data_IF_956116497213
#
_entry.id   IF_956116497213
#
_cell.length_a   1.000
_cell.length_b   1.000
_cell.length_c   1.000
_cell.angle_alpha   90.00
_cell.angle_beta   90.00
_cell.angle_gamma   90.00
#
_symmetry.space_group_name_H-M   'P 1'
#
loop_
_entity.id
_entity.type
_entity.pdbx_description
1 polymer ?
#
# COMPACT_ATOMS: atom_id res chain seq x y z
N UNK A 1 0.15 -36.55 54.40
CA UNK A 1 -0.22 -36.48 52.65
C UNK A 1 -0.52 -35.36 52.11
N UNK A 2 -0.12 -34.50 51.66
CA UNK A 2 -0.64 -33.24 50.90
C UNK A 2 -0.74 -33.71 48.96
N UNK A 3 -1.27 -33.67 48.25
CA UNK A 3 -1.34 -34.21 47.40
C UNK A 3 -0.38 -32.97 46.74
N UNK A 4 0.39 -32.93 45.82
CA UNK A 4 1.16 -32.38 44.89
C UNK A 4 0.75 -31.91 43.74
N UNK A 5 -0.15 -32.43 43.02
CA UNK A 5 -0.89 -32.28 41.95
C UNK A 5 -1.81 -31.51 41.30
N UNK A 6 -2.40 -30.08 42.15
CA UNK A 6 -3.22 -29.23 41.43
C UNK A 6 -2.74 -27.93 41.10
N UNK A 7 -1.50 -27.77 40.30
CA UNK A 7 -1.71 -27.07 39.45
C UNK A 7 -2.42 -26.85 38.92
N UNK A 8 -3.29 -25.78 38.51
CA UNK A 8 -4.52 -25.28 37.92
C UNK A 8 -3.51 -25.18 36.33
N UNK A 9 -3.64 -25.99 35.32
CA UNK A 9 -3.24 -25.70 34.02
C UNK A 9 -4.38 -24.59 33.30
N UNK A 10 -3.92 -23.63 33.53
CA UNK A 10 -4.47 -22.18 32.80
C UNK A 10 -3.76 -22.15 31.49
N UNK A 11 -4.62 -23.46 31.06
CA UNK A 11 -4.51 -23.29 29.11
C UNK A 11 -4.62 -21.68 28.72
N UNK A 12 -3.61 -21.28 28.28
CA UNK A 12 -3.45 -20.13 27.74
C UNK A 12 -4.76 -19.64 27.01
N UNK A 13 -5.54 -18.90 27.13
CA UNK A 13 -6.76 -18.48 26.29
C UNK A 13 -6.49 -18.32 24.91
N UNK A 14 -6.44 -19.24 24.16
CA UNK A 14 -5.83 -19.48 22.79
C UNK A 14 -7.48 -18.64 21.83
N UNK A 15 -7.08 -17.27 21.49
CA UNK A 15 -7.75 -16.19 20.38
C UNK A 15 -7.54 -17.34 19.09
N UNK A 16 -9.59 -17.35 18.64
CA UNK A 16 -9.45 -17.96 17.33
C UNK A 16 -8.28 -17.65 16.04
N UNK A 17 -7.67 -18.25 15.46
CA UNK A 17 -6.98 -17.76 14.50
C UNK A 17 -7.10 -16.55 13.15
N UNK A 18 -8.60 -16.90 13.17
CA UNK A 18 -9.76 -15.86 12.23
C UNK A 18 -9.62 -14.80 12.96
N UNK A 19 -9.78 -14.61 13.89
CA UNK A 19 -9.71 -13.21 14.72
C UNK A 19 -8.46 -12.59 14.50
N UNK A 20 -7.19 -13.26 14.62
CA UNK A 20 -5.61 -13.02 14.50
C UNK A 20 -5.48 -12.02 12.68
N UNK A 21 -5.98 -13.12 11.95
CA UNK A 21 -6.26 -12.71 10.58
C UNK A 21 -6.77 -11.24 10.15
N UNK A 22 -7.96 -11.04 11.15
CA UNK A 22 -9.24 -9.85 10.93
C UNK A 22 -8.09 -9.09 11.67
N UNK A 23 -7.74 -8.90 12.48
CA UNK A 23 -6.94 -8.15 13.25
C UNK A 23 -5.80 -7.28 12.47
N UNK A 24 -5.03 -7.97 11.85
CA UNK A 24 -4.00 -7.79 10.90
C UNK A 24 -4.88 -7.14 9.88
N UNK A 25 -5.41 -7.61 9.22
CA UNK A 25 -6.68 -6.79 8.04
C UNK A 25 -6.54 -5.48 8.44
N UNK A 26 -7.54 -5.48 9.26
CA UNK A 26 -7.71 -4.17 10.03
C UNK A 26 -6.80 -3.10 10.44
N UNK A 27 -5.47 -3.87 10.87
CA UNK A 27 -4.21 -3.51 11.09
C UNK A 27 -3.64 -2.82 9.81
N UNK A 28 -3.54 -3.07 8.69
CA UNK A 28 -3.40 -2.95 7.51
C UNK A 28 -3.88 -1.83 6.83
N UNK A 29 -5.58 -1.68 7.22
CA UNK A 29 -6.03 0.32 7.18
C UNK A 29 -5.31 0.98 7.65
N UNK A 30 -5.23 0.35 9.17
CA UNK A 30 -4.70 1.73 10.20
C UNK A 30 -3.22 2.47 9.67
N UNK A 31 -2.37 1.00 9.11
CA UNK A 31 -0.93 1.30 8.44
C UNK A 31 -1.24 1.93 7.35
N UNK A 32 -2.15 1.47 6.34
CA UNK A 32 -1.71 2.00 5.07
C UNK A 32 -2.91 3.10 4.61
N UNK A 33 -4.17 2.86 4.96
CA UNK A 33 -4.94 3.88 4.38
C UNK A 33 -5.32 4.91 5.08
N UNK A 34 -5.06 4.80 6.32
CA UNK A 34 -4.95 6.12 7.05
C UNK A 34 -3.91 6.69 7.33
N UNK A 35 -3.15 6.23 7.53
CA UNK A 35 -1.60 6.23 7.49
C UNK A 35 -0.43 7.11 6.37
N UNK A 36 -1.30 6.43 5.10
CA UNK A 36 -0.93 6.88 3.81
C UNK A 36 -1.84 7.68 2.94
N UNK A 37 -2.89 6.96 2.56
CA UNK A 37 -3.44 6.89 1.43
C UNK A 37 -4.72 8.20 1.49
N UNK A 38 -5.04 8.38 3.37
CA UNK A 38 -6.33 9.22 3.21
C UNK A 38 -5.50 10.91 3.16
N UNK A 39 -4.10 10.86 3.59
CA UNK A 39 -3.69 12.61 2.75
C UNK A 39 -3.74 12.27 1.24
N UNK A 40 -3.73 11.74 0.27
CA UNK A 40 -3.93 12.19 -0.97
C UNK A 40 -5.56 12.21 -1.18
N UNK A 41 -6.74 11.57 0.03
CA UNK A 41 -8.20 12.13 -0.14
C UNK A 41 -8.17 13.51 0.58
N UNK A 42 -7.26 13.92 1.74
CA UNK A 42 -7.50 15.19 1.64
C UNK A 42 -6.53 16.12 1.42
N UNK A 43 -5.94 16.11 0.49
CA UNK A 43 -4.71 16.61 -0.30
C UNK A 43 -5.46 18.19 -0.63
N UNK A 44 -6.56 18.30 -1.05
CA UNK A 44 -6.88 19.47 -1.74
C UNK A 44 -7.78 20.34 -0.28
N UNK A 45 -8.22 19.58 0.92
CA UNK A 45 -8.63 20.78 2.48
C UNK A 45 -7.58 20.74 2.89
N UNK A 46 -6.56 20.33 3.03
CA UNK A 46 -5.24 20.81 3.55
C UNK A 46 -3.94 21.36 2.88
N UNK A 47 -3.95 21.32 1.30
CA UNK A 47 -3.73 22.48 0.53
C UNK A 47 -3.81 23.83 0.99
N UNK A 48 -5.58 24.00 1.36
CA UNK A 48 -6.36 25.22 1.43
C UNK A 48 -6.57 25.58 2.62
N UNK A 49 -6.81 24.60 3.71
CA UNK A 49 -6.56 24.95 4.78
C UNK A 49 -5.43 25.69 5.17
N UNK A 50 -4.52 25.31 5.14
CA UNK A 50 -2.95 25.76 5.04
C UNK A 50 -2.09 26.70 4.60
N UNK A 51 -3.15 26.70 3.36
CA UNK A 51 -2.47 27.58 2.47
C UNK A 51 -1.43 27.44 1.88
N UNK A 52 -1.12 26.42 1.65
CA UNK A 52 0.03 25.76 1.18
C UNK A 52 -0.09 25.44 -0.46
N UNK A 53 1.24 25.41 -1.39
CA UNK A 53 1.22 25.24 -2.65
C UNK A 53 0.73 23.42 -2.61
N UNK A 54 1.09 23.35 -4.01
CA UNK A 54 0.81 21.92 -4.12
C UNK A 54 2.17 21.35 -4.19
N UNK A 55 3.50 21.63 -4.98
CA UNK A 55 4.56 21.22 -4.34
C UNK A 55 4.92 20.86 -3.08
N UNK A 56 4.29 21.66 -2.19
CA UNK A 56 4.70 21.69 -0.64
C UNK A 56 4.13 20.44 -0.28
N UNK A 57 2.51 20.39 -0.70
CA UNK A 57 1.92 18.99 -0.39
C UNK A 57 2.31 18.00 -0.98
N UNK A 58 2.97 17.66 -2.22
CA UNK A 58 3.74 16.78 -2.66
C UNK A 58 4.97 16.74 -2.18
N UNK A 59 5.63 17.15 -1.23
CA UNK A 59 6.70 16.77 -0.28
C UNK A 59 6.76 16.04 0.74
N UNK A 60 5.11 17.02 1.31
CA UNK A 60 4.43 15.85 2.55
C UNK A 60 4.23 14.54 2.05
N UNK A 61 3.49 14.66 0.91
CA UNK A 61 3.24 13.02 0.56
C UNK A 61 4.10 12.07 0.03
N UNK A 62 5.12 12.70 -0.36
CA UNK A 62 6.73 12.33 -0.82
C UNK A 62 7.48 11.93 0.46
N UNK A 63 7.75 12.66 1.37
CA UNK A 63 8.16 12.16 2.72
C UNK A 63 7.48 11.08 3.88
N UNK A 64 6.03 11.22 3.77
CA UNK A 64 5.43 9.85 4.25
C UNK A 64 5.93 8.72 3.31
N UNK A 65 6.18 8.73 2.81
CA UNK A 65 6.30 7.05 1.81
C UNK A 65 8.13 7.05 1.89
N UNK A 66 8.64 8.24 1.53
CA UNK A 66 10.06 7.93 1.99
C UNK A 66 10.56 7.66 3.75
N UNK A 67 9.67 7.67 4.15
CA UNK A 67 9.49 7.71 6.00
C UNK A 67 9.07 5.92 6.00
N UNK A 68 8.36 5.71 4.91
CA UNK A 68 7.89 4.22 4.87
C UNK A 68 8.91 3.41 4.20
N UNK A 69 9.64 4.08 3.20
CA UNK A 69 11.02 2.85 2.77
C UNK A 69 12.11 3.26 3.73
N UNK A 70 12.36 4.09 4.29
CA UNK A 70 13.15 4.23 5.66
C UNK A 70 12.56 2.66 6.50
N UNK A 71 11.78 2.50 6.77
CA UNK A 71 11.29 1.93 7.86
C UNK A 71 11.15 0.81 7.42
N UNK A 72 11.08 0.23 5.77
CA UNK A 72 11.39 -0.99 5.41
C UNK A 72 12.57 -1.24 5.86
N UNK A 73 13.32 -0.60 5.48
CA UNK A 73 14.95 -0.99 6.29
C UNK A 73 14.97 -1.21 7.61
N UNK A 74 15.05 -0.57 8.04
CA UNK A 74 14.58 -0.59 9.83
C UNK A 74 13.85 -2.09 10.31
N UNK A 75 12.76 -2.55 9.51
CA UNK A 75 12.41 -3.86 9.70
C UNK A 75 13.40 -4.93 9.23
N UNK A 76 13.73 -5.09 8.05
CA UNK A 76 15.00 -5.60 7.25
C UNK A 76 16.03 -6.01 8.17
N UNK A 77 16.47 -4.99 8.93
CA UNK A 77 17.70 -5.09 10.53
C UNK A 77 16.70 -5.31 11.71
N UNK A 78 15.85 -5.42 11.99
CA UNK A 78 15.46 -5.44 13.03
C UNK A 78 15.12 -6.98 13.61
N UNK A 79 14.44 -7.44 11.72
CA UNK A 79 13.99 -8.78 11.89
C UNK A 79 14.90 -9.80 12.35
N UNK A 80 16.32 -9.74 11.95
CA UNK A 80 17.72 -10.35 12.50
C UNK A 80 17.90 -10.31 13.79
N UNK A 81 17.18 -9.60 15.21
CA UNK A 81 17.52 -9.14 16.01
C UNK A 81 16.33 -9.78 17.22
N UNK A 82 14.84 -9.15 16.39
CA UNK A 82 13.51 -8.94 17.35
C UNK A 82 12.48 -10.16 16.67
N UNK A 83 11.33 -10.44 17.67
CA UNK A 83 10.31 -11.04 16.82
C UNK A 83 9.36 -9.98 16.13
N UNK A 84 9.01 -10.12 14.94
CA UNK A 84 8.08 -10.14 14.10
C UNK A 84 6.89 -9.37 15.03
N UNK A 85 6.28 -10.03 15.36
CA UNK A 85 4.96 -9.68 16.17
C UNK A 85 5.60 -8.42 17.13
N UNK A 86 7.09 -8.22 17.91
CA UNK A 86 7.15 -7.43 18.48
C UNK A 86 7.69 -5.80 17.48
N UNK A 87 7.99 -6.08 16.68
CA UNK A 87 8.08 -4.93 15.12
C UNK A 87 7.06 -4.51 14.73
N UNK A 88 6.18 -5.25 14.51
CA UNK A 88 4.22 -4.66 13.97
C UNK A 88 3.92 -4.39 15.08
N UNK A 89 4.14 -4.51 16.38
CA UNK A 89 3.48 -3.93 17.71
C UNK A 89 4.41 -2.25 17.36
N UNK A 90 5.35 -2.17 17.29
CA UNK A 90 5.97 -0.71 17.60
C UNK A 90 5.40 -0.54 16.46
N UNK A 91 5.37 -0.84 15.36
CA UNK A 91 4.92 -0.11 14.33
C UNK A 91 3.63 0.41 14.51
N UNK A 92 2.61 -0.46 14.95
CA UNK A 92 1.04 -0.03 15.24
C UNK A 92 1.19 0.76 16.19
N UNK A 93 1.87 1.06 17.18
CA UNK A 93 1.84 2.72 18.07
C UNK A 93 2.46 3.74 17.33
N UNK A 94 3.59 3.33 16.53
CA UNK A 94 4.18 4.87 16.04
C UNK A 94 3.06 5.11 14.83
N UNK A 95 2.70 4.56 14.49
CA UNK A 95 0.93 4.56 13.33
C UNK A 95 0.16 5.51 14.28
N UNK A 96 0.08 5.26 15.40
CA UNK A 96 -1.16 5.46 16.00
C UNK A 96 -0.76 6.89 16.50
N UNK A 97 0.28 7.13 17.12
CA UNK A 97 0.77 8.04 17.39
C UNK A 97 1.01 9.61 16.64
N UNK A 98 1.37 8.90 15.27
CA UNK A 98 1.55 9.87 14.13
C UNK A 98 -0.07 10.20 13.48
N UNK A 99 -0.94 9.42 13.72
CA UNK A 99 -2.19 10.09 12.99
C UNK A 99 -2.55 10.66 14.74
N UNK A 100 -2.48 10.66 15.65
CA UNK A 100 -2.85 11.27 16.52
C UNK A 100 -2.37 12.77 16.59
N UNK A 101 -0.56 12.79 15.83
CA UNK A 101 -0.19 13.99 15.50
C UNK A 101 -0.54 14.85 14.48
N UNK A 102 -1.09 14.09 13.25
CA UNK A 102 -1.66 14.77 12.50
C UNK A 102 -3.08 15.32 12.68
N UNK A 103 -4.17 14.93 13.98
CA UNK A 103 -5.23 15.21 14.14
C UNK A 103 -5.33 16.32 14.67
N UNK A 104 -3.92 17.14 15.51
CA UNK A 104 -3.54 18.33 16.45
C UNK A 104 -3.08 19.39 15.64
N UNK A 105 -2.40 18.67 13.85
CA UNK A 105 -1.95 19.50 12.96
C UNK A 105 -2.41 20.92 12.57
N UNK A 106 -1.36 22.03 13.04
CA UNK A 106 -1.83 23.75 12.93
C UNK A 106 -0.73 24.09 11.63
N UNK A 107 0.15 23.34 11.16
CA UNK A 107 1.36 23.32 10.43
C UNK A 107 1.22 22.17 9.46
N UNK A 108 1.98 22.73 7.99
CA UNK A 108 2.23 21.64 7.35
C UNK A 108 3.43 21.13 7.80
N UNK A 109 4.44 21.52 8.66
CA UNK A 109 5.69 21.27 9.09
C UNK A 109 5.20 19.72 10.33
N UNK A 110 4.48 20.31 11.10
CA UNK A 110 3.71 19.54 12.07
C UNK A 110 3.36 18.22 11.34
N UNK A 111 2.13 18.55 10.44
CA UNK A 111 1.33 17.63 9.39
C UNK A 111 2.37 16.44 8.53
N UNK A 112 3.17 17.24 8.56
CA UNK A 112 4.49 16.65 7.62
C UNK A 112 5.44 15.37 8.46
N UNK A 113 5.55 15.83 9.36
CA UNK A 113 6.47 15.01 11.07
C UNK A 113 5.61 14.32 11.39
N UNK A 114 4.19 14.55 11.36
CA UNK A 114 3.20 13.23 11.76
C UNK A 114 2.74 12.32 10.80
N UNK A 115 3.11 12.36 9.71
CA UNK A 115 2.75 11.73 8.40
C UNK A 115 3.96 10.78 8.14
N UNK A 116 4.95 11.22 8.44
CA UNK A 116 6.75 10.56 8.71
C UNK A 116 6.22 9.65 9.25
N UNK A 117 5.73 9.74 10.53
CA UNK A 117 6.18 8.65 11.53
C UNK A 117 5.08 7.88 11.17
N UNK A 118 3.89 7.99 10.90
CA UNK A 118 2.62 7.14 10.40
C UNK A 118 3.35 6.11 9.15
N UNK A 119 4.33 6.85 8.35
CA UNK A 119 5.23 6.44 7.41
C UNK A 119 5.96 5.24 7.31
N UNK A 120 6.88 5.37 8.69
CA UNK A 120 7.67 4.57 9.45
C UNK A 120 6.85 3.05 9.84
N UNK A 121 6.00 3.84 11.16
CA UNK A 121 5.02 3.04 11.68
C UNK A 121 4.02 2.06 10.54
N UNK A 122 3.64 2.54 9.45
CA UNK A 122 2.74 1.35 8.29
C UNK A 122 3.74 0.22 7.97
N UNK A 123 5.12 0.34 7.44
CA UNK A 123 6.64 -0.22 6.93
C UNK A 123 6.71 -1.47 8.11
N UNK A 124 6.87 -0.86 9.48
CA UNK A 124 6.97 -1.44 10.90
C UNK A 124 5.90 -2.53 10.77
N UNK A 125 4.76 -2.15 10.50
CA UNK A 125 3.26 -2.54 10.92
C UNK A 125 3.15 -4.17 9.52
N UNK A 126 2.86 -3.34 8.03
CA UNK A 126 2.86 -3.77 6.81
C UNK A 126 3.58 -4.79 6.96
N UNK A 127 5.24 -5.17 7.01
CA UNK A 127 5.94 -5.68 6.98
C UNK A 127 5.83 -7.77 7.49
N UNK A 128 5.92 -7.45 8.64
CA UNK A 128 5.82 -8.08 9.66
C UNK A 128 4.14 -9.26 8.87
N UNK A 129 3.33 -8.67 9.05
CA UNK A 129 1.68 -8.88 8.94
C UNK A 129 1.68 -10.16 7.83
N UNK A 130 2.43 -10.23 6.41
CA UNK A 130 1.80 -11.77 6.24
C UNK A 130 2.46 -12.64 7.38
N UNK A 131 3.32 -12.52 7.67
CA UNK A 131 3.84 -14.11 7.96
C UNK A 131 3.01 -13.94 9.34
N UNK A 132 2.65 -13.58 10.04
CA UNK A 132 1.98 -13.35 11.32
C UNK A 132 0.53 -14.03 11.17
N UNK A 133 -0.07 -12.88 10.31
CA UNK A 133 -1.69 -13.79 9.21
C UNK A 133 -1.24 -15.40 9.18
N UNK A 134 0.26 -15.64 8.47
CA UNK A 134 -0.14 -16.92 8.15
C UNK A 134 -0.03 -18.39 9.16
N UNK A 135 0.89 -17.85 10.19
CA UNK A 135 0.93 -18.33 11.23
C UNK A 135 -0.02 -19.00 12.15
N UNK A 136 -1.11 -17.92 12.31
CA UNK A 136 -2.29 -17.81 12.94
C UNK A 136 -2.84 -19.17 12.34
N UNK A 137 -3.34 -19.37 11.38
CA UNK A 137 -4.39 -20.56 10.77
C UNK A 137 -3.80 -21.75 10.08
N UNK A 138 -4.01 -23.08 9.79
CA UNK A 138 -3.57 -23.87 9.00
C UNK A 138 -3.04 -23.53 7.82
N UNK A 139 -2.06 -24.91 7.65
CA UNK A 139 -1.16 -24.44 6.05
C UNK A 139 -1.88 -24.27 4.66
N UNK A 140 -2.98 -24.74 5.07
CA UNK A 140 -4.04 -24.88 3.55
C UNK A 140 -4.33 -23.77 3.35
N UNK A 141 -4.73 -22.82 4.20
CA UNK A 141 -5.39 -21.48 4.41
C UNK A 141 -4.89 -20.32 4.49
N UNK A 142 -3.49 -20.31 4.54
CA UNK A 142 -2.44 -19.27 4.45
C UNK A 142 -2.56 -18.46 3.38
N UNK A 143 -2.44 -18.93 2.12
CA UNK A 143 -2.50 -17.91 0.73
C UNK A 143 -4.00 -17.12 1.13
N UNK A 144 -5.51 -17.63 1.77
CA UNK A 144 -6.34 -17.08 2.13
C UNK A 144 -5.94 -15.79 2.84
N UNK A 145 -5.67 -16.29 4.22
CA UNK A 145 -5.22 -14.95 5.27
C UNK A 145 -4.07 -13.97 4.61
N UNK A 146 -3.27 -14.24 3.58
CA UNK A 146 -2.34 -13.16 3.02
C UNK A 146 -3.09 -12.36 2.28
N UNK A 147 -3.83 -13.22 1.30
CA UNK A 147 -5.01 -12.43 -0.16
C UNK A 147 -5.55 -11.44 1.19
N UNK A 148 -6.39 -11.89 1.95
CA UNK A 148 -7.28 -10.77 2.89
C UNK A 148 -6.34 -9.79 3.19
N UNK A 149 -5.32 -9.71 3.61
CA UNK A 149 -4.89 -8.53 3.69
C UNK A 149 -4.83 -7.19 3.23
N UNK A 150 -4.62 -7.44 2.00
CA UNK A 150 -5.33 -6.65 1.03
C UNK A 150 -6.03 -5.96 0.66
N UNK A 151 -7.45 -6.54 1.07
CA UNK A 151 -8.46 -5.91 1.38
C UNK A 151 -8.76 -5.41 2.51
N UNK A 152 -7.71 -5.28 3.38
CA UNK A 152 -8.06 -4.55 4.77
C UNK A 152 -7.62 -3.13 4.25
N UNK A 153 -6.74 -2.59 3.18
CA UNK A 153 -6.72 -1.74 2.85
C UNK A 153 -7.91 -1.06 1.67
N UNK A 154 -8.35 -1.76 1.02
CA UNK A 154 -9.29 -1.37 0.65
C UNK A 154 -10.66 -0.87 1.23
N UNK A 155 -10.84 -1.65 1.88
CA UNK A 155 -11.87 -1.46 2.95
C UNK A 155 -11.66 -0.04 3.79
N UNK A 156 -10.12 0.44 4.37
CA UNK A 156 -9.91 1.38 4.94
C UNK A 156 -9.86 2.54 4.12
N UNK A 157 -9.74 2.36 2.27
CA UNK A 157 -9.71 3.16 1.57
C UNK A 157 -10.89 4.01 1.91
N UNK A 158 -12.24 2.94 1.20
CA UNK A 158 -13.64 3.13 1.59
C UNK A 158 -14.23 4.02 2.38
N UNK A 159 -13.78 3.79 3.87
CA UNK A 159 -13.77 4.45 5.13
C UNK A 159 -13.27 5.46 5.36
N UNK A 160 -12.02 5.88 4.89
CA UNK A 160 -11.59 7.31 5.22
C UNK A 160 -11.99 8.06 4.02
N UNK A 161 -12.35 7.80 2.83
CA UNK A 161 -12.99 8.50 1.55
C UNK A 161 -14.28 9.00 2.15
N UNK A 162 -15.34 7.91 2.31
CA UNK A 162 -16.64 7.99 2.74
C UNK A 162 -16.76 9.37 3.78
N UNK A 163 -16.09 9.44 5.10
CA UNK A 163 -16.19 9.48 6.30
C UNK A 163 -15.24 11.23 5.76
N UNK A 164 -14.55 11.39 4.95
CA UNK A 164 -13.86 12.48 4.83
C UNK A 164 -14.28 13.43 4.02
N UNK A 165 -15.03 12.99 2.75
CA UNK A 165 -16.15 13.67 1.82
C UNK A 165 -17.04 14.16 2.84
N UNK A 166 -17.73 12.97 3.72
CA UNK A 166 -18.84 13.93 4.41
C UNK A 166 -18.80 15.00 5.55
N UNK A 167 -17.53 14.91 6.20
CA UNK A 167 -16.76 15.81 7.54
C UNK A 167 -16.66 17.03 6.48
N UNK A 168 -16.35 17.01 5.24
CA UNK A 168 -15.83 18.17 4.38
C UNK A 168 -17.11 19.12 4.21
N UNK A 169 -18.09 18.42 3.32
CA UNK A 169 -19.36 18.56 3.37
C UNK A 169 -19.83 19.33 4.11
N UNK A 170 -19.80 18.36 5.55
CA UNK A 170 -20.39 19.30 6.86
C UNK A 170 -20.22 20.44 7.45
N UNK A 171 -18.84 20.60 7.12
CA UNK A 171 -17.93 21.46 8.33
C UNK A 171 -16.43 22.11 7.62
N UNK A 172 -16.61 21.79 6.17
CA UNK A 172 -16.00 22.87 5.89
C UNK A 172 -13.95 22.16 5.43
N UNK A 173 -13.36 22.75 4.67
CA UNK A 173 -12.38 21.79 4.63
C UNK A 173 -11.14 22.30 6.16
N UNK A 174 -11.41 22.54 6.88
CA UNK A 174 -10.74 22.76 7.97
C UNK A 174 -11.37 21.21 9.35
N UNK A 175 -12.04 20.17 8.19
CA UNK A 175 -12.51 18.99 8.79
C UNK A 175 -11.76 18.34 8.56
N UNK A 176 -10.33 18.32 7.90
CA UNK A 176 -9.43 17.07 7.40
C UNK A 176 -8.66 16.94 8.79
N UNK A 177 -8.76 17.90 9.72
CA UNK A 177 -8.05 17.54 11.37
C UNK A 177 -8.99 16.74 12.19
N UNK A 178 -10.07 16.83 11.95
CA UNK A 178 -11.15 15.79 12.33
C UNK A 178 -11.33 14.37 11.80
N UNK A 179 -11.19 14.41 10.69
CA UNK A 179 -10.96 13.07 9.48
C UNK A 179 -9.85 12.31 10.21
N UNK A 180 -8.62 12.99 10.45
CA UNK A 180 -7.47 12.35 11.54
C UNK A 180 -7.92 11.60 12.21
N UNK A 181 -8.83 12.63 13.08
CA UNK A 181 -9.25 12.11 14.28
C UNK A 181 -9.98 11.36 14.50
N UNK A 182 -10.73 11.01 13.70
CA UNK A 182 -11.84 9.94 14.08
C UNK A 182 -10.74 8.51 13.47
N UNK A 183 -9.47 8.15 12.54
CA UNK A 183 -8.81 7.91 11.88
C UNK A 183 -7.94 7.71 13.57
N UNK A 184 -7.66 8.24 14.44
CA UNK A 184 -6.99 8.35 15.21
C UNK A 184 -7.69 7.30 16.36
N UNK A 185 -8.83 7.47 16.67
CA UNK A 185 -9.42 7.04 17.45
C UNK A 185 -9.76 5.41 16.94
N UNK A 186 -10.04 5.01 16.07
CA UNK A 186 -10.19 3.77 15.35
C UNK A 186 -8.82 2.93 15.75
N UNK A 187 -8.29 3.66 15.67
CA UNK A 187 -6.14 3.50 15.22
C UNK A 187 -6.02 2.53 16.73
N UNK A 188 -6.58 3.98 17.68
CA UNK A 188 -5.48 3.07 19.14
C UNK A 188 -7.02 2.05 19.37
N UNK A 189 -8.54 1.59 18.87
CA UNK A 189 -9.28 0.70 19.10
C UNK A 189 -8.64 -0.84 18.36
N UNK A 190 -7.81 -0.06 17.31
CA UNK A 190 -7.22 -1.67 16.96
C UNK A 190 -5.85 -1.97 17.52
N UNK A 191 -5.71 -0.59 17.95
CA UNK A 191 -4.00 -1.11 18.62
C UNK A 191 -4.55 -2.12 19.69
N UNK A 192 -4.98 -1.43 20.80
CA UNK A 192 -5.68 -2.49 21.79
C UNK A 192 -5.97 -3.53 21.73
N UNK A 193 -7.07 -4.03 20.86
CA UNK A 193 -7.32 -5.25 20.05
C UNK A 193 -5.83 -6.10 19.83
N UNK A 194 -4.91 -5.70 19.05
CA UNK A 194 -4.07 -6.25 18.21
C UNK A 194 -2.96 -6.42 19.66
N UNK A 195 -3.00 -5.47 20.71
CA UNK A 195 -1.97 -5.63 21.68
C UNK A 195 -2.43 -6.91 22.63
N UNK A 196 -3.63 -6.78 23.17
CA UNK A 196 -4.21 -7.59 23.83
C UNK A 196 -4.19 -9.29 23.12
N UNK A 197 -4.90 -9.35 22.01
CA UNK A 197 -5.67 -10.59 21.38
C UNK A 197 -4.36 -10.97 20.49
N UNK A 198 -3.03 -10.38 19.51
CA UNK A 198 -2.05 -11.32 19.00
C UNK A 198 -0.97 -11.53 19.97
N UNK A 199 -1.12 -12.73 20.57
CA UNK A 199 0.08 -12.88 21.45
C UNK A 199 1.20 -13.87 20.90
N UNK A 200 1.17 -13.97 19.97
CA UNK A 200 1.94 -15.43 19.99
C UNK A 200 2.38 -16.06 18.36
N UNK A 201 3.60 -16.08 18.00
CA UNK A 201 4.14 -16.12 17.04
C UNK A 201 5.23 -17.14 16.76
N UNK A 202 5.59 -17.63 16.06
CA UNK A 202 5.99 -19.21 15.67
C UNK A 202 7.10 -18.65 14.87
N UNK A 203 6.60 -17.96 13.99
CA UNK A 203 7.89 -17.49 12.52
C UNK A 203 9.44 -17.30 13.27
N UNK A 204 10.42 -17.86 12.55
CA UNK A 204 11.69 -17.40 12.79
C UNK A 204 11.99 -16.45 12.09
N UNK A 205 12.75 -15.52 12.68
CA UNK A 205 13.07 -14.18 11.72
C UNK A 205 13.50 -14.04 9.93
N UNK A 206 13.27 -13.78 9.12
CA UNK A 206 13.49 -13.61 7.84
C UNK A 206 14.60 -13.42 7.53
N UNK A 207 15.26 -14.03 6.52
CA UNK A 207 17.06 -13.84 6.23
C UNK A 207 17.07 -12.58 5.78
N UNK A 208 18.42 -12.27 5.68
CA UNK A 208 19.09 -11.29 5.26
C UNK A 208 19.01 -10.03 3.78
N UNK A 209 17.89 -9.48 3.84
CA UNK A 209 17.46 -8.54 2.33
C UNK A 209 18.32 -7.31 2.40
N UNK A 210 18.04 -6.27 1.66
CA UNK A 210 18.17 -4.86 1.18
C UNK A 210 19.36 -4.81 0.56
N UNK A 211 20.39 -3.67 0.75
CA UNK A 211 21.09 -3.56 -0.80
C UNK A 211 22.07 -4.90 -1.48
N UNK A 212 22.40 -6.24 -0.62
CA UNK A 212 22.84 -7.41 -0.89
C UNK A 212 21.67 -7.90 -1.48
N UNK A 213 20.50 -7.49 -2.05
CA UNK A 213 20.08 -8.60 -2.43
C UNK A 213 19.91 -7.56 -4.19
N UNK A 214 20.76 -6.90 -4.37
CA UNK A 214 20.63 -6.51 -6.26
C UNK A 214 21.63 -7.31 -6.65
N UNK A 215 22.11 -8.33 -6.20
CA UNK A 215 23.03 -9.22 -6.79
C UNK A 215 22.29 -10.63 -7.12
N UNK A 216 21.56 -11.19 -6.64
CA UNK A 216 20.47 -12.14 -6.35
C UNK A 216 19.18 -11.59 -7.22
N UNK A 217 18.84 -9.97 -7.48
CA UNK A 217 18.00 -9.75 -8.09
C UNK A 217 18.77 -9.86 -10.26
N UNK A 218 19.87 -9.59 -9.96
CA UNK A 218 20.74 -9.60 -11.40
C UNK A 218 20.97 -10.67 -11.87
N UNK A 219 20.85 -11.87 -11.36
CA UNK A 219 21.13 -13.41 -11.75
C UNK A 219 19.24 -13.89 -12.22
N UNK A 220 18.48 -12.79 -11.54
CA UNK A 220 17.17 -13.28 -12.26
C UNK A 220 16.79 -12.72 -13.86
N UNK A 221 16.30 -13.60 -14.82
CA UNK A 221 16.02 -13.26 -16.39
C UNK A 221 15.03 -12.10 -16.40
N UNK A 222 15.59 -11.54 -17.16
CA UNK A 222 14.71 -10.20 -17.27
C UNK A 222 14.63 -8.86 -15.96
N UNK A 223 15.99 -9.04 -15.37
CA UNK A 223 15.65 -8.48 -13.79
C UNK A 223 15.17 -6.47 -14.29
N UNK A 224 16.22 -5.97 -14.99
CA UNK A 224 16.25 -4.81 -15.42
C UNK A 224 14.98 -4.56 -15.95
N UNK A 225 14.40 -5.18 -16.72
CA UNK A 225 13.18 -4.47 -17.45
C UNK A 225 12.07 -4.74 -16.54
N UNK A 226 12.19 -5.91 -15.16
CA UNK A 226 10.97 -6.12 -14.63
C UNK A 226 10.92 -4.79 -13.18
N UNK A 227 12.29 -4.68 -12.87
CA UNK A 227 12.99 -3.47 -11.51
C UNK A 227 12.37 -2.18 -12.54
N UNK A 228 12.21 -1.58 -13.58
CA UNK A 228 12.35 -0.61 -14.88
C UNK A 228 10.86 -0.39 -14.23
N UNK A 229 9.53 -1.82 -14.67
CA UNK A 229 8.26 -1.35 -14.44
C UNK A 229 7.74 -1.32 -13.10
N UNK A 230 8.38 -2.11 -12.06
CA UNK A 230 8.01 -2.07 -10.83
C UNK A 230 8.47 -0.37 -10.58
N UNK A 231 9.33 0.22 -10.59
CA UNK A 231 10.05 1.98 -10.99
C UNK A 231 9.13 2.79 -11.26
N UNK A 232 8.50 2.31 -12.44
CA UNK A 232 7.19 2.89 -13.16
C UNK A 232 5.80 2.80 -12.51
N UNK A 233 5.59 1.63 -11.88
CA UNK A 233 4.67 1.61 -11.47
C UNK A 233 4.50 2.31 -9.69
N UNK A 234 5.42 2.66 -9.35
CA UNK A 234 5.85 2.98 -7.96
C UNK A 234 5.63 4.97 -8.00
N UNK A 235 6.41 5.04 -9.26
CA UNK A 235 6.12 6.59 -10.04
C UNK A 235 4.92 7.03 -10.38
N UNK A 236 3.83 6.01 -11.00
CA UNK A 236 2.98 6.31 -11.63
C UNK A 236 1.28 6.40 -10.95
N UNK A 237 1.59 5.50 -9.90
CA UNK A 237 0.29 5.53 -9.22
C UNK A 237 0.07 6.38 -8.40
N UNK A 238 1.44 6.62 -7.82
CA UNK A 238 1.28 7.77 -6.32
C UNK A 238 0.56 9.42 -7.19
N UNK A 239 1.16 9.70 -8.11
CA UNK A 239 0.67 10.62 -8.81
C UNK A 239 -0.81 10.49 -9.33
N UNK A 240 -1.67 9.57 -9.74
CA UNK A 240 -2.83 9.34 -9.71
C UNK A 240 -3.42 9.36 -8.62
N UNK A 241 -3.04 8.76 -7.31
CA UNK A 241 -4.19 8.67 -6.33
C UNK A 241 -3.63 9.48 -5.05
N UNK A 242 -2.14 10.27 -5.53
CA UNK A 242 -2.12 11.64 -4.53
C UNK A 242 -2.64 13.02 -4.82
N UNK A 243 -3.20 12.84 -6.07
CA UNK A 243 -3.96 14.21 -6.61
C UNK A 243 -5.18 13.83 -7.34
N UNK A 244 -5.86 12.78 -6.93
CA UNK A 244 -7.32 12.68 -7.53
C UNK A 244 -8.41 13.19 -7.56
N UNK A 245 -8.56 13.42 -5.90
CA UNK A 245 -9.42 14.38 -5.88
C UNK A 245 -9.33 15.70 -5.77
N UNK A 246 -7.77 16.26 -5.51
CA UNK A 246 -7.36 17.72 -5.76
C UNK A 246 -7.82 17.91 -7.40
N UNK A 247 -7.21 16.65 -7.97
CA UNK A 247 -7.53 16.76 -10.00
C UNK A 247 -9.08 17.42 -10.16
N UNK A 248 -10.19 16.17 -9.22
CA UNK A 248 -11.86 16.31 -9.75
C UNK A 248 -12.47 17.61 -9.16
N UNK A 249 -11.62 18.49 -7.84
CA UNK A 249 -12.30 19.43 -7.33
C UNK A 249 -11.61 20.57 -7.86
N UNK A 250 -9.92 20.83 -8.09
CA UNK A 250 -9.76 21.83 -8.73
C UNK A 250 -10.14 22.07 -10.35
N UNK A 251 -9.81 20.97 -11.08
CA UNK A 251 -10.04 20.63 -12.46
C UNK A 251 -11.02 20.65 -13.30
N UNK A 252 -12.36 19.98 -12.43
CA UNK A 252 -13.44 19.75 -12.72
C UNK A 252 -14.98 20.15 -11.78
N UNK A 253 -14.43 20.83 -11.25
CA UNK A 253 -15.24 21.23 -10.06
C UNK A 253 -16.00 20.82 -9.31
N UNK A 254 -15.74 19.20 -8.87
CA UNK A 254 -16.50 18.25 -8.36
C UNK A 254 -16.50 18.68 -6.90
N UNK A 255 -17.79 18.23 -6.19
CA UNK A 255 -17.98 18.49 -4.76
C UNK A 255 -17.14 17.33 -3.96
N UNK A 256 -16.55 17.99 -2.64
CA UNK A 256 -16.04 16.98 -1.51
C UNK A 256 -16.38 15.66 -1.63
N UNK A 257 -17.46 15.40 -1.81
CA UNK A 257 -18.37 14.60 -1.46
C UNK A 257 -17.88 13.38 -2.78
N UNK A 258 -18.30 14.21 -3.94
CA UNK A 258 -18.48 13.26 -5.14
C UNK A 258 -16.74 12.65 -5.60
N UNK A 259 -15.64 14.04 -5.56
CA UNK A 259 -14.65 13.22 -5.28
C UNK A 259 -13.71 11.96 -4.42
N UNK A 260 -13.90 12.16 -3.20
CA UNK A 260 -14.28 11.30 -2.23
C UNK A 260 -15.23 10.20 -2.87
N UNK A 261 -16.24 10.15 -2.64
CA UNK A 261 -16.94 8.47 -3.72
C UNK A 261 -16.27 8.10 -4.97
N UNK A 262 -15.68 8.99 -5.81
CA UNK A 262 -14.54 8.33 -6.64
C UNK A 262 -13.67 7.73 -6.44
N UNK A 263 -12.57 7.89 -5.08
CA UNK A 263 -11.85 7.25 -4.60
C UNK A 263 -12.09 6.43 -3.39
N UNK A 264 -13.79 6.12 -3.24
CA UNK A 264 -14.45 4.98 -2.27
C UNK A 264 -14.08 3.56 -3.49
N UNK A 265 -15.27 4.56 -4.52
CA UNK A 265 -14.84 3.48 -6.04
C UNK A 265 -13.65 2.51 -5.99
N UNK A 266 -12.43 3.60 -6.19
CA UNK A 266 -11.35 2.72 -6.58
C UNK A 266 -11.18 1.87 -5.07
N UNK A 267 -11.75 2.09 -4.14
CA UNK A 267 -11.09 1.36 -2.77
C UNK A 267 -11.75 0.14 -2.83
N UNK A 268 -12.99 -0.41 -3.19
CA UNK A 268 -13.82 -1.10 -3.66
C UNK A 268 -13.50 -2.54 -4.64
N UNK A 269 -12.67 -1.51 -5.79
CA UNK A 269 -12.41 -2.70 -6.64
C UNK A 269 -10.92 -2.97 -6.87
N UNK A 270 -9.96 -2.04 -5.67
CA UNK A 270 -9.16 -2.56 -5.27
C UNK A 270 -9.02 -3.78 -4.01
N UNK A 271 -10.32 -4.60 -3.62
CA UNK A 271 -10.51 -5.51 -2.65
C UNK A 271 -10.39 -7.03 -3.98
N UNK A 272 -10.83 -6.49 -5.05
CA UNK A 272 -11.04 -7.52 -6.28
C UNK A 272 -10.20 -7.59 -7.04
N UNK A 273 -9.52 -6.43 -7.48
CA UNK A 273 -8.32 -6.48 -8.71
C UNK A 273 -7.27 -7.79 -8.32
N UNK A 274 -6.37 -7.74 -7.31
CA UNK A 274 -5.07 -8.59 -6.63
C UNK A 274 -6.00 -10.16 -7.10
N UNK A 275 -6.39 -10.28 -6.26
CA UNK A 275 -7.01 -11.88 -6.55
C UNK A 275 -7.44 -12.71 -7.83
N UNK A 276 -8.33 -11.59 -8.61
CA UNK A 276 -9.18 -11.90 -10.03
C UNK A 276 -7.70 -11.59 -11.07
N UNK A 277 -6.87 -11.17 -10.90
CA UNK A 277 -5.81 -10.71 -12.15
C UNK A 277 -4.70 -11.72 -12.25
N UNK A 278 -4.19 -11.98 -10.30
CA UNK A 278 -3.61 -13.39 -10.26
C UNK A 278 -4.20 -14.49 -10.84
N UNK A 279 -5.21 -14.74 -10.53
CA UNK A 279 -6.12 -16.35 -11.06
C UNK A 279 -5.53 -15.95 -12.59
N UNK A 280 -6.54 -15.04 -12.81
CA UNK A 280 -6.02 -15.10 -14.05
C UNK A 280 -4.80 -15.37 -15.48
N UNK A 281 -3.80 -14.69 -14.54
CA UNK A 281 -2.36 -14.84 -14.73
C UNK A 281 -1.90 -16.64 -14.76
N UNK A 282 -2.35 -17.37 -13.85
CA UNK A 282 -2.44 -18.66 -14.06
C UNK A 282 -2.49 -18.99 -15.10
N UNK A 283 -3.83 -18.73 -15.92
CA UNK A 283 -4.30 -19.20 -17.51
C UNK A 283 -3.60 -18.82 -18.67
N UNK A 284 -3.49 -17.45 -18.31
CA UNK A 284 -3.06 -16.38 -19.73
C UNK A 284 -1.31 -16.35 -19.55
N UNK A 285 -0.88 -16.36 -18.11
CA UNK A 285 0.67 -16.01 -17.66
C UNK A 285 0.93 -14.22 -17.12
N UNK A 286 1.56 -14.15 -16.73
CA UNK A 286 1.61 -13.49 -15.54
C UNK A 286 2.31 -12.22 -16.46
N UNK A 287 3.13 -12.75 -17.41
CA UNK A 287 3.37 -11.42 -18.51
C UNK A 287 2.67 -10.01 -19.36
N UNK A 288 1.78 -11.25 -19.57
CA UNK A 288 0.50 -10.87 -20.59
C UNK A 288 -0.10 -10.17 -19.46
N UNK A 289 -0.62 -10.76 -18.20
CA UNK A 289 -1.59 -9.57 -17.47
C UNK A 289 -0.92 -8.36 -17.05
N UNK A 290 0.72 -8.54 -16.68
CA UNK A 290 1.39 -7.24 -16.33
C UNK A 290 1.54 -6.44 -17.65
N UNK A 291 1.15 -6.96 -18.89
CA UNK A 291 0.99 -6.21 -20.41
C UNK A 291 -0.33 -5.49 -20.46
N UNK A 292 -0.97 -6.36 -20.03
CA UNK A 292 -2.58 -5.66 -20.24
C UNK A 292 -2.53 -4.71 -19.14
N UNK A 293 -2.45 -5.07 -17.69
CA UNK A 293 -2.26 -4.32 -16.24
C UNK A 293 -1.42 -2.70 -16.39
N UNK A 294 -0.43 -2.87 -17.60
CA UNK A 294 0.56 -1.22 -17.68
C UNK A 294 0.00 -0.94 -19.06
N UNK A 295 -0.86 -1.14 -19.73
CA UNK A 295 -1.42 -1.11 -20.95
C UNK A 295 -2.96 -0.13 -21.03
N UNK A 296 -3.79 -0.77 -19.96
CA UNK A 296 -5.13 -0.11 -19.67
C UNK A 296 -4.96 1.00 -18.59
N UNK A 297 -3.99 0.98 -17.56
CA UNK A 297 -3.49 2.21 -16.84
C UNK A 297 -4.05 3.33 -17.73
N UNK A 298 -3.33 3.72 -18.62
CA UNK A 298 -2.90 5.06 -19.23
C UNK A 298 -4.45 5.48 -20.06
N UNK A 299 -5.52 4.15 -20.70
CA UNK A 299 -6.51 4.41 -21.08
C UNK A 299 -7.62 4.51 -19.88
N UNK A 300 -7.64 4.07 -18.26
CA UNK A 300 -8.56 4.60 -17.50
C UNK A 300 -8.13 5.71 -16.69
N UNK A 301 -6.81 6.48 -17.11
CA UNK A 301 -6.28 7.96 -16.63
C UNK A 301 -6.62 8.47 -17.58
N UNK A 302 -6.92 8.56 -19.05
CA UNK A 302 -7.53 9.22 -19.92
C UNK A 302 -8.93 9.65 -19.31
N UNK A 303 -9.85 8.70 -19.41
CA UNK A 303 -10.96 8.68 -18.96
C UNK A 303 -11.38 9.13 -17.45
N UNK A 304 -10.90 9.61 -16.70
CA UNK A 304 -10.79 9.86 -15.26
C UNK A 304 -10.28 11.65 -16.15
N UNK A 305 -9.56 11.93 -16.50
CA UNK A 305 -9.43 13.22 -17.45
C UNK A 305 -10.45 13.75 -18.27
N UNK A 306 -11.53 13.06 -18.13
CA UNK A 306 -12.65 13.94 -19.17
C UNK A 306 -13.50 14.53 -18.12
N UNK A 307 -13.15 14.39 -16.55
CA UNK A 307 -14.18 14.99 -15.85
C UNK A 307 -15.57 14.96 -15.62
N UNK A 308 -15.91 13.83 -16.72
CA UNK A 308 -17.69 13.55 -16.64
C UNK A 308 -17.70 12.39 -15.45
N UNK A 309 -18.71 12.37 -14.52
CA UNK A 309 -18.84 11.47 -13.74
C UNK A 309 -18.80 10.12 -13.68
N UNK A 310 -19.79 9.46 -14.72
CA UNK A 310 -19.66 8.08 -15.01
C UNK A 310 -18.56 7.63 -15.21
N UNK A 311 -18.01 8.50 -16.49
CA UNK A 311 -16.79 7.76 -16.90
C UNK A 311 -15.59 7.75 -15.68
N UNK A 312 -15.25 9.15 -15.13
CA UNK A 312 -14.64 8.78 -13.72
C UNK A 312 -14.85 7.78 -13.07
N UNK A 313 -16.31 7.60 -12.80
CA UNK A 313 -16.32 6.49 -11.77
C UNK A 313 -15.47 4.87 -12.07
N UNK A 314 -16.12 5.18 -13.99
CA UNK A 314 -15.13 3.68 -14.41
C UNK A 314 -13.81 3.63 -14.27
N UNK A 315 -13.50 4.66 -14.75
CA UNK A 315 -11.82 4.39 -14.68
C UNK A 315 -11.04 4.73 -13.23
N UNK A 316 -12.18 4.73 -12.23
CA UNK A 316 -11.51 5.14 -10.88
C UNK A 316 -11.27 3.41 -10.78
N UNK A 317 -12.55 2.65 -10.56
CA UNK A 317 -13.08 1.19 -10.90
C UNK A 317 -11.62 0.30 -11.18
N UNK A 318 -11.85 0.72 -12.84
CA UNK A 318 -10.43 0.03 -13.62
C UNK A 318 -8.95 0.52 -12.79
N UNK A 319 -8.81 1.81 -12.45
CA UNK A 319 -7.56 1.79 -11.52
C UNK A 319 -7.53 0.93 -10.66
N UNK A 320 -8.28 1.13 -9.81
CA UNK A 320 -8.53 0.48 -8.28
C UNK A 320 -7.99 -1.14 -8.99
N UNK A 321 -8.37 -1.58 -9.75
CA UNK A 321 -8.40 -3.12 -10.36
C UNK A 321 -6.74 -3.10 -10.51
N UNK A 322 -6.76 -2.33 -10.99
CA UNK A 322 -4.90 -2.50 -11.73
C UNK A 322 -4.10 -2.25 -10.52
N UNK A 323 -3.94 -1.31 -9.96
CA UNK A 323 -3.62 -1.01 -8.78
C UNK A 323 -2.95 -1.92 -7.71
N UNK A 324 -3.98 -3.37 -7.35
CA UNK A 324 -4.05 -4.12 -6.17
C UNK A 324 -3.57 -4.89 -7.02
N UNK A 325 -3.60 -4.92 -7.99
CA UNK A 325 -2.80 -6.19 -9.14
C UNK A 325 -1.50 -6.57 -9.72
N UNK A 326 -0.77 -5.08 -9.54
CA UNK A 326 0.43 -4.46 -10.01
C UNK A 326 1.58 -5.23 -9.47
N UNK A 327 1.33 -5.51 -7.96
CA UNK A 327 1.63 -5.66 -7.14
C UNK A 327 2.23 -7.02 -6.77
N UNK A 328 0.86 -7.49 -7.34
CA UNK A 328 1.05 -9.16 -6.96
C UNK A 328 1.43 -9.68 -7.83
N UNK A 329 1.26 -9.38 -9.41
CA UNK A 329 1.37 -10.38 -10.60
C UNK A 329 3.11 -9.33 -10.82
N UNK A 330 4.06 -8.59 -10.42
CA UNK A 330 5.32 -8.38 -10.19
C UNK A 330 5.89 -9.12 -8.86
N UNK A 331 5.40 -9.54 -7.83
CA UNK A 331 5.84 -10.66 -6.88
C UNK A 331 5.82 -11.86 -7.55
N UNK A 332 4.52 -12.31 -8.30
CA UNK A 332 4.69 -13.65 -9.14
C UNK A 332 5.48 -13.78 -10.25
N UNK A 333 6.41 -13.11 -10.82
CA UNK A 333 6.58 -12.78 -11.47
C UNK A 333 8.29 -13.56 -11.17
N UNK A 334 8.43 -12.47 -9.92
CA UNK A 334 9.89 -12.52 -9.63
C UNK A 334 9.71 -14.53 -9.05
N UNK A 335 8.76 -14.61 -8.17
CA UNK A 335 8.84 -15.68 -7.71
C UNK A 335 8.95 -17.38 -8.87
N UNK A 336 8.41 -16.97 -10.01
CA UNK A 336 8.66 -18.02 -11.16
C UNK A 336 10.02 -17.93 -11.93
N UNK A 337 11.00 -16.56 -11.43
CA UNK A 337 12.05 -16.48 -12.29
C UNK A 337 13.30 -16.30 -11.25
N UNK A 338 13.21 -16.74 -10.26
CA UNK A 338 13.94 -17.41 -9.00
C UNK A 338 14.10 -18.11 -8.11
N UNK A 339 15.15 -18.70 -7.23
CA UNK A 339 15.19 -19.65 -6.75
C UNK A 339 14.90 -19.37 -5.62
N UNK A 340 14.01 -20.55 -4.45
CA UNK A 340 13.52 -20.13 -3.38
C UNK A 340 14.79 -19.18 -2.35
N UNK A 341 15.92 -19.64 -2.64
CA UNK A 341 17.28 -18.79 -2.03
C UNK A 341 17.15 -17.32 -2.23
N UNK A 342 17.12 -16.98 -3.54
CA UNK A 342 17.12 -15.74 -3.99
C UNK A 342 16.22 -14.32 -3.84
N UNK A 343 15.14 -15.33 -3.70
CA UNK A 343 13.65 -14.75 -3.57
C UNK A 343 13.39 -13.40 -2.95
N UNK A 344 13.64 -13.91 -1.69
CA UNK A 344 13.65 -12.46 -0.84
C UNK A 344 14.74 -11.50 -0.92
N UNK A 345 16.00 -11.57 -0.99
CA UNK A 345 16.98 -10.63 -1.75
C UNK A 345 16.33 -10.05 -2.99
N UNK A 346 16.05 -10.66 -4.16
CA UNK A 346 15.49 -10.16 -5.71
C UNK A 346 14.22 -9.06 -5.46
N UNK A 347 13.66 -9.09 -4.55
CA UNK A 347 12.14 -9.18 -4.55
C UNK A 347 12.50 -7.61 -3.66
N UNK A 348 13.15 -7.91 -2.40
CA UNK A 348 13.62 -6.64 -1.55
C UNK A 348 14.46 -5.48 -2.55
N UNK A 349 15.39 -5.72 -3.13
CA UNK A 349 16.12 -4.74 -3.91
C UNK A 349 15.51 -4.32 -5.02
N UNK A 350 14.61 -4.72 -5.78
CA UNK A 350 13.23 -4.49 -6.92
C UNK A 350 12.46 -3.72 -6.17
N UNK A 351 11.78 -3.61 -4.78
CA UNK A 351 11.09 -2.92 -3.63
C UNK A 351 11.71 -1.79 -3.41
N UNK A 352 13.51 -1.21 -3.30
CA UNK A 352 13.90 -0.08 -2.79
C UNK A 352 13.67 0.94 -4.49
N UNK A 353 14.02 0.08 -5.42
CA UNK A 353 13.57 1.12 -6.74
C UNK A 353 12.17 1.76 -7.04
N UNK A 354 11.56 0.78 -6.07
CA UNK A 354 10.27 1.35 -6.16
C UNK A 354 9.57 2.03 -5.30
N UNK A 355 10.38 2.19 -4.32
CA UNK A 355 10.17 3.04 -3.30
C UNK A 355 10.85 4.23 -3.09
N UNK A 356 12.33 4.47 -4.26
CA UNK A 356 12.72 5.21 -4.60
C UNK A 356 11.50 6.34 -5.26
N UNK A 357 11.19 5.51 -6.40
CA UNK A 357 10.23 5.89 -7.94
C UNK A 357 8.95 6.51 -6.87
N UNK A 358 8.24 5.97 -6.00
CA UNK A 358 7.34 6.70 -5.27
C UNK A 358 7.38 7.53 -4.50
N UNK A 359 8.74 7.74 -4.09
CA UNK A 359 8.91 9.11 -2.71
C UNK A 359 9.29 10.35 -3.87
N UNK A 360 9.77 10.38 -4.90
CA UNK A 360 10.25 11.51 -5.59
C UNK A 360 8.55 11.77 -6.57
N UNK A 361 8.06 11.17 -6.59
CA UNK A 361 6.44 11.24 -7.50
C UNK A 361 5.72 12.62 -7.32
N UNK A 362 5.29 12.44 -6.11
CA UNK A 362 4.07 13.27 -5.60
C UNK A 362 4.98 14.40 -5.34
N UNK A 363 6.51 15.15 -4.59
CA UNK A 363 6.62 16.15 -5.49
C UNK A 363 6.82 16.99 -7.02
N UNK A 364 7.12 16.23 -7.73
CA UNK A 364 7.28 16.43 -9.26
C UNK A 364 6.05 16.23 -9.69
N UNK A 365 4.52 15.88 -9.34
CA UNK A 365 3.65 16.10 -9.46
C UNK A 365 2.96 17.52 -8.96
N UNK A 366 3.32 17.89 -7.75
CA UNK A 366 2.92 19.07 -7.07
C UNK A 366 3.42 20.21 -8.08
N UNK A 367 4.58 20.25 -8.32
CA UNK A 367 5.79 21.28 -8.82
C UNK A 367 4.74 21.68 -10.15
N UNK A 368 4.38 20.18 -11.25
CA UNK A 368 3.53 20.27 -12.44
C UNK A 368 2.63 20.84 -12.54
N UNK A 369 1.74 20.55 -11.22
CA UNK A 369 0.34 21.50 -10.86
C UNK A 369 0.58 23.01 -10.57
N UNK A 370 1.75 23.60 -9.69
CA UNK A 370 1.91 25.15 -9.93
C UNK A 370 2.32 25.33 -10.87
N UNK A 371 3.34 24.67 -11.16
CA UNK A 371 3.52 25.35 -12.97
C UNK A 371 2.91 25.48 -14.00
N UNK A 372 1.80 24.51 -14.16
CA UNK A 372 1.12 24.24 -15.37
C UNK A 372 -0.90 25.03 -14.74
N UNK A 373 -1.02 24.98 -13.56
CA UNK A 373 -1.94 25.62 -12.84
C UNK A 373 -3.05 24.72 -13.38
N UNK A 374 -2.62 23.60 -13.75
CA UNK A 374 -3.94 22.34 -13.71
C UNK A 374 -3.07 20.72 -13.27
N UNK A 375 -3.79 19.82 -12.76
CA UNK A 375 -3.48 18.51 -12.75
C UNK A 375 -2.92 17.39 -14.01
N UNK A 376 -3.70 17.91 -14.96
CA UNK A 376 -3.66 17.31 -16.36
C UNK A 376 -2.84 16.82 -16.76
N UNK A 377 -1.53 17.74 -16.69
CA UNK A 377 -0.07 17.05 -17.19
C UNK A 377 0.23 16.31 -15.84
N UNK A 378 -0.14 16.44 -14.89
CA UNK A 378 0.05 15.59 -13.72
C UNK A 378 -0.22 13.62 -14.04
N UNK A 379 -1.27 13.54 -14.07
CA UNK A 379 -2.05 12.52 -15.07
C UNK A 379 -1.32 11.74 -16.31
N UNK A 380 -1.49 12.74 -17.24
CA UNK A 380 -0.54 12.57 -18.58
C UNK A 380 0.84 12.00 -18.01
N UNK A 381 1.68 12.63 -17.58
CA UNK A 381 2.71 12.41 -17.05
C UNK A 381 2.71 10.62 -16.38
N UNK A 382 1.41 10.22 -15.38
CA UNK A 382 1.15 9.06 -15.04
C UNK A 382 0.77 8.20 -15.86
N UNK A 383 0.20 8.65 -17.04
CA UNK A 383 -0.49 7.55 -18.41
C UNK A 383 1.18 7.30 -18.93
N UNK A 384 2.03 8.55 -19.38
CA UNK A 384 3.26 8.32 -20.33
C UNK A 384 4.16 7.02 -19.40
N UNK A 385 4.72 7.47 -17.71
CA UNK A 385 5.38 6.69 -17.22
C UNK A 385 4.43 4.80 -17.32
N UNK A 386 3.11 5.07 -17.30
CA UNK A 386 2.81 3.46 -17.39
C UNK A 386 2.74 2.71 -18.78
N UNK A 387 3.14 3.49 -19.71
CA UNK A 387 4.04 2.97 -21.62
C UNK A 387 4.77 2.67 -21.08
N UNK A 388 5.97 3.22 -20.29
CA UNK A 388 7.39 3.13 -20.15
C UNK A 388 7.30 1.61 -19.83
N UNK A 389 6.48 1.48 -18.48
CA UNK A 389 6.18 0.28 -17.93
C UNK A 389 5.84 -0.78 -18.90
N UNK A 390 5.27 -0.66 -19.32
CA UNK A 390 4.29 -1.38 -20.78
C UNK A 390 5.91 -1.85 -21.41
N UNK A 391 6.17 -1.00 -22.20
CA UNK A 391 7.64 -0.81 -22.90
C UNK A 391 8.52 -2.34 -22.55
N UNK A 392 9.03 -1.75 -21.16
CA UNK A 392 9.57 -2.49 -20.30
C UNK A 392 9.26 -4.52 -19.55
N UNK A 393 7.74 -4.27 -19.68
CA UNK A 393 7.17 -5.40 -19.66
C UNK A 393 6.86 -6.37 -20.93
N UNK A 394 6.99 -6.10 -22.29
CA UNK A 394 7.11 -6.42 -23.57
C UNK A 394 8.52 -7.39 -23.61
N UNK A 395 9.98 -6.58 -22.93
CA UNK A 395 10.81 -7.27 -23.00
C UNK A 395 11.53 -8.33 -21.85
N UNK A 396 10.18 -8.50 -21.22
CA UNK A 396 10.54 -9.53 -20.10
C UNK A 396 10.24 -10.80 -21.10
N UNK A 397 11.21 -11.69 -20.35
CA UNK A 397 11.34 -13.23 -21.02
C UNK A 397 10.31 -13.92 -20.91
N UNK A 398 9.33 -14.57 -22.04
CA UNK A 398 8.61 -15.57 -21.44
C UNK A 398 9.18 -16.79 -20.36
N UNK A 399 7.70 -16.84 -19.34
CA UNK A 399 8.25 -17.77 -18.16
C UNK A 399 8.01 -18.94 -18.93
N UNK A 400 9.16 -20.04 -19.25
CA UNK A 400 8.39 -21.19 -19.00
C UNK A 400 8.98 -21.47 -17.87
N UNK A 401 7.51 -22.26 -17.31
CA UNK A 401 7.43 -22.44 -15.87
C UNK A 401 9.18 -23.36 -15.35
N UNK A 402 10.22 -23.04 -14.88
CA UNK A 402 10.86 -23.55 -14.55
C UNK A 402 10.67 -24.57 -12.83
N UNK A 403 9.47 -23.87 -12.47
CA UNK A 403 9.06 -24.63 -10.97
C UNK A 403 7.85 -25.46 -11.50
N UNK A 404 7.51 -25.70 -13.07
CA UNK A 404 6.32 -27.16 -13.21
C UNK A 404 7.87 -28.46 -13.60
N UNK A 405 8.71 -27.90 -14.75
CA UNK A 405 9.96 -28.85 -14.44
C UNK A 405 10.56 -29.41 -13.31
N UNK A 406 10.35 -28.91 -12.18
CA UNK A 406 11.47 -29.17 -10.92
C UNK A 406 10.00 -30.04 -10.26
N UNK A 407 9.05 -29.58 -9.97
CA UNK A 407 7.41 -30.66 -9.77
C UNK A 407 7.47 -32.07 -10.41
N UNK A 408 7.87 -31.71 -12.12
CA UNK A 408 7.55 -32.93 -13.10
C UNK A 408 8.64 -33.97 -12.98
N UNK A 409 10.00 -33.61 -12.34
CA UNK A 409 11.03 -34.10 -11.98
C UNK A 409 11.22 -34.97 -10.61
N UNK A 410 10.17 -34.58 -9.88
CA UNK A 410 10.35 -35.87 -8.48
C UNK A 410 8.86 -36.03 -8.42
#
# INVERSE_FOLDING_TARGET
>A
MTDPQRVADTKPFRVNGWIVVLLICVSASVGHAFGRFSYGVLLPAVRDDLGISNTLAGFIGGANVGAYLVGTLCVSWLAGRYRLLGIMRVGMVLAVVGLCGASFSTSAQMLGLSLCITGVGGALLWIPAPVIAADAIPANKRPLAVGLMGSGIGFGILFVSTVSGRLRDSMGDAAWAQAYQVQFYIGVAVMVFVLLLVRHQQAKPAGRGGLAGFSALQRMRGWFPLTLAYGCFGFMYLLFLGFLTTRLEDDSGWTSVDASMAFSIMGVAMIFGGPLLTTLAQRFGVRFMLSLAFGLWPVFTVIVLSGIALPVWFGCMGIGFLFSSLPSLITLYVVENTTAEDYGASFAAATLVFGVAQTISPPIGGWIADMSGSFTLVFLLSAVTSLVGLAAVLRLPRTTGLLKAEQDSK
#
